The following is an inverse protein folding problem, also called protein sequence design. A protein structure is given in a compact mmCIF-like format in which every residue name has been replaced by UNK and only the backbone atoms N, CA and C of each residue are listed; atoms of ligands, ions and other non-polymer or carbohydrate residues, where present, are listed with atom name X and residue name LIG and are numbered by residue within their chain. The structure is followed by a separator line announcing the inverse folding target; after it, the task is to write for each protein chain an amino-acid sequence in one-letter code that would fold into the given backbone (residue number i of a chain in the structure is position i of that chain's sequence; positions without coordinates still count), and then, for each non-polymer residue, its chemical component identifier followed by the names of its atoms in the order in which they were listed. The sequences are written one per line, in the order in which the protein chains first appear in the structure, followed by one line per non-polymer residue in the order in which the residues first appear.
data_IF_099427124442
#
_entry.id   IF_099427124442
#
_cell.length_a   1.000
_cell.length_b   1.000
_cell.length_c   1.000
_cell.angle_alpha   90.00
_cell.angle_beta   90.00
_cell.angle_gamma   90.00
#
_symmetry.space_group_name_H-M   'P 1'
#
loop_
_entity.id
_entity.type
_entity.pdbx_description
1 polymer ?
#
# COMPACT_ATOMS: atom_id res chain seq x y z
N UNK A 1 34.26 -3.02 44.73
CA UNK A 1 33.97 -4.48 43.96
C UNK A 1 32.19 -4.42 43.55
N UNK A 2 31.37 -4.12 44.29
CA UNK A 2 29.44 -4.77 44.17
C UNK A 2 29.09 -3.62 43.16
N UNK A 3 29.82 -2.33 43.46
CA UNK A 3 29.51 -1.25 42.48
C UNK A 3 29.56 -1.66 40.72
N UNK A 4 31.08 -2.06 40.70
CA UNK A 4 31.43 -2.37 39.34
C UNK A 4 30.53 -3.56 38.91
N UNK A 5 29.84 -4.64 39.65
CA UNK A 5 29.56 -5.53 39.09
C UNK A 5 27.60 -5.39 38.95
N UNK A 6 27.26 -4.38 39.83
CA UNK A 6 26.02 -3.49 39.28
C UNK A 6 26.18 -2.67 38.08
N UNK A 7 26.80 -2.23 37.83
CA UNK A 7 26.99 -1.48 37.01
C UNK A 7 27.56 -2.56 35.16
N UNK A 8 28.20 -3.11 35.57
CA UNK A 8 28.19 -4.61 34.33
C UNK A 8 26.82 -4.95 34.02
N UNK A 9 26.13 -5.39 35.07
CA UNK A 9 24.65 -6.03 34.87
C UNK A 9 23.96 -4.94 34.48
N UNK A 10 24.22 -3.54 34.30
CA UNK A 10 23.04 -2.92 33.87
C UNK A 10 23.68 -2.27 32.06
N UNK A 11 24.60 -3.00 31.99
CA UNK A 11 25.25 -2.19 30.78
C UNK A 11 24.88 -3.81 30.07
N UNK A 12 25.00 -4.93 30.47
CA UNK A 12 24.41 -6.05 29.74
C UNK A 12 23.49 -5.90 29.88
N UNK A 13 22.49 -6.14 30.55
CA UNK A 13 21.05 -5.50 30.58
C UNK A 13 20.50 -4.68 29.13
N UNK A 14 20.87 -3.53 28.81
CA UNK A 14 20.33 -2.49 27.94
C UNK A 14 21.34 -2.83 26.86
N UNK A 15 22.59 -3.79 26.37
CA UNK A 15 23.02 -4.43 24.97
C UNK A 15 21.66 -4.86 24.95
N UNK A 16 21.38 -5.75 25.75
CA UNK A 16 20.26 -7.26 25.70
C UNK A 16 19.19 -6.47 25.05
N UNK A 17 18.08 -5.33 25.52
CA UNK A 17 17.25 -4.45 25.39
C UNK A 17 17.85 -3.66 24.11
N UNK A 18 18.90 -3.54 23.48
CA UNK A 18 18.93 -2.67 22.18
C UNK A 18 18.83 -4.05 21.08
N UNK A 19 19.45 -5.33 21.30
CA UNK A 19 19.47 -5.95 20.31
C UNK A 19 17.54 -6.44 20.05
N UNK A 20 16.97 -6.57 21.23
CA UNK A 20 15.61 -7.21 20.97
C UNK A 20 14.83 -5.56 20.41
N UNK A 21 14.99 -4.64 21.00
CA UNK A 21 14.10 -3.23 20.08
C UNK A 21 14.62 -3.16 18.60
N UNK A 22 16.22 -3.36 18.12
CA UNK A 22 16.72 -3.72 16.83
C UNK A 22 16.22 -4.72 16.03
N UNK A 23 15.42 -5.67 16.50
CA UNK A 23 15.05 -7.17 15.76
C UNK A 23 13.84 -6.52 15.72
N UNK A 24 13.26 -6.29 16.72
CA UNK A 24 11.33 -5.79 16.21
C UNK A 24 11.36 -4.60 15.37
N UNK A 25 12.12 -3.71 15.72
CA UNK A 25 12.05 -2.82 13.99
C UNK A 25 11.93 -3.28 12.87
N UNK A 26 12.65 -4.02 12.59
CA UNK A 26 13.17 -4.75 11.43
C UNK A 26 12.61 -5.75 11.66
N UNK A 27 11.02 -6.21 12.30
CA UNK A 27 10.29 -7.18 11.54
C UNK A 27 8.93 -6.44 11.45
N UNK A 28 9.57 -5.17 11.64
CA UNK A 28 8.10 -4.23 11.42
C UNK A 28 8.23 -3.26 10.27
N UNK A 29 9.84 -3.65 9.63
CA UNK A 29 9.90 -2.82 8.48
C UNK A 29 9.20 -3.91 7.13
N UNK A 30 9.63 -5.23 7.74
CA UNK A 30 9.83 -6.11 6.75
C UNK A 30 8.24 -6.41 6.42
N UNK A 31 7.13 -6.56 7.59
CA UNK A 31 6.21 -6.82 7.83
C UNK A 31 5.59 -5.33 6.81
N UNK A 32 5.58 -4.12 6.71
CA UNK A 32 5.68 -3.40 5.77
C UNK A 32 5.94 -3.27 3.97
N UNK A 33 6.89 -4.20 4.14
CA UNK A 33 7.35 -4.17 3.00
C UNK A 33 6.67 -5.81 1.95
N UNK A 34 6.29 -6.40 2.99
CA UNK A 34 5.71 -7.78 2.63
C UNK A 34 4.09 -6.85 2.18
N UNK A 35 3.49 -6.29 3.30
CA UNK A 35 1.92 -5.47 2.53
C UNK A 35 2.16 -4.77 1.64
N UNK A 36 3.40 -4.34 1.14
CA UNK A 36 3.32 -3.38 -0.11
C UNK A 36 3.09 -4.36 -1.41
N UNK A 37 4.24 -5.52 -1.23
CA UNK A 37 4.05 -6.96 -1.91
C UNK A 37 2.43 -7.27 -2.18
N UNK A 38 2.07 -7.40 -1.44
CA UNK A 38 0.22 -7.97 -1.69
C UNK A 38 -0.59 -7.00 -2.26
N UNK A 39 0.16 -5.62 -2.45
CA UNK A 39 -0.76 -4.33 -2.96
C UNK A 39 -0.46 -4.53 -4.23
N UNK A 40 0.85 -4.86 -4.46
CA UNK A 40 1.67 -5.04 -5.97
C UNK A 40 0.87 -6.40 -6.32
N UNK A 41 0.60 -7.28 -5.70
CA UNK A 41 -0.20 -8.41 -6.50
C UNK A 41 -1.18 -7.90 -6.75
N UNK A 42 -2.19 -7.77 -5.93
CA UNK A 42 -3.32 -7.19 -6.27
C UNK A 42 -3.93 -6.20 -7.32
N UNK A 43 -2.99 -5.13 -7.48
CA UNK A 43 -2.66 -4.33 -8.88
C UNK A 43 -2.59 -4.75 -10.03
N UNK A 44 -1.37 -6.25 -10.00
CA UNK A 44 -1.32 -6.95 -10.92
C UNK A 44 -2.29 -7.83 -11.42
N UNK A 45 -3.28 -8.30 -10.58
CA UNK A 45 -3.99 -9.13 -11.02
C UNK A 45 -5.63 -8.17 -11.58
N UNK A 46 -5.60 -7.28 -11.01
CA UNK A 46 -6.54 -6.08 -11.45
C UNK A 46 -6.33 -5.79 -13.18
N UNK A 47 -5.40 -6.05 -13.42
CA UNK A 47 -4.73 -5.67 -14.86
C UNK A 47 -5.15 -6.71 -15.59
N UNK A 48 -4.29 -7.86 -15.43
CA UNK A 48 -5.20 -9.15 -16.29
C UNK A 48 -6.09 -9.28 -15.85
N UNK A 49 -7.52 -8.87 -15.33
CA UNK A 49 -8.79 -9.14 -15.41
C UNK A 49 -8.81 -8.26 -16.42
N UNK A 50 -8.89 -6.71 -16.07
CA UNK A 50 -8.92 -5.90 -16.88
C UNK A 50 -8.47 -5.91 -18.66
N UNK A 51 -7.87 -6.34 -19.13
CA UNK A 51 -6.59 -7.00 -20.36
C UNK A 51 -7.98 -8.48 -20.77
N UNK A 52 -8.21 -8.80 -19.63
CA UNK A 52 -9.23 -10.18 -20.55
C UNK A 52 -10.77 -9.34 -20.44
N UNK A 53 -11.12 -8.11 -19.82
CA UNK A 53 -12.33 -7.80 -20.05
C UNK A 53 -12.71 -6.89 -21.15
N UNK A 54 -11.35 -6.34 -21.33
CA UNK A 54 -10.92 -5.34 -22.64
C UNK A 54 -11.35 -6.52 -24.07
N UNK A 55 -10.81 -7.44 -23.92
CA UNK A 55 -11.02 -8.40 -25.34
C UNK A 55 -12.37 -8.94 -25.34
N UNK A 56 -13.53 -9.35 -23.97
CA UNK A 56 -14.56 -9.64 -24.11
C UNK A 56 -15.30 -8.26 -24.95
N UNK A 57 -15.11 -6.58 -23.91
CA UNK A 57 -16.09 -5.80 -24.56
C UNK A 57 -15.84 -5.22 -26.08
N UNK A 58 -14.48 -5.52 -26.26
CA UNK A 58 -14.20 -5.29 -28.08
C UNK A 58 -15.33 -5.70 -28.82
N UNK A 59 -15.60 -6.70 -28.45
CA UNK A 59 -16.58 -7.72 -29.61
C UNK A 59 -18.06 -7.27 -29.23
N UNK A 60 -18.31 -6.02 -28.55
CA UNK A 60 -20.01 -5.44 -28.24
C UNK A 60 -19.96 -4.23 -28.29
N UNK A 61 -18.57 -3.69 -28.39
CA UNK A 61 -18.51 -2.26 -28.13
C UNK A 61 -17.64 -1.57 -29.00
N UNK A 62 -17.97 -1.17 -30.09
CA UNK A 62 -16.92 -0.26 -31.05
C UNK A 62 -16.65 0.77 -30.62
N UNK A 63 -17.25 1.50 -29.81
CA UNK A 63 -16.90 3.16 -29.39
C UNK A 63 -15.83 3.49 -28.13
N UNK A 64 -15.98 2.51 -26.72
CA UNK A 64 -14.80 2.85 -25.46
C UNK A 64 -13.57 2.55 -25.53
N UNK A 65 -13.04 2.45 -26.74
CA UNK A 65 -11.70 2.41 -26.75
C UNK A 65 -10.97 3.70 -25.71
N UNK A 66 -11.79 4.45 -26.39
CA UNK A 66 -11.12 5.78 -25.12
C UNK A 66 -10.75 5.36 -23.80
N UNK A 67 -11.54 5.24 -23.14
CA UNK A 67 -11.94 4.63 -21.46
C UNK A 67 -10.67 4.06 -21.60
N UNK A 68 -10.65 2.57 -22.36
CA UNK A 68 -9.67 1.63 -22.28
C UNK A 68 -7.89 1.86 -22.67
N UNK A 69 -7.97 2.53 -23.43
CA UNK A 69 -6.35 2.82 -23.63
C UNK A 69 -6.05 4.03 -22.71
N UNK A 70 -7.17 4.74 -21.49
CA UNK A 70 -6.80 5.49 -20.73
C UNK A 70 -6.27 4.77 -19.48
N UNK A 71 -7.05 3.43 -19.09
CA UNK A 71 -6.51 2.73 -18.49
C UNK A 71 -5.22 2.03 -18.28
N UNK A 72 -4.76 1.86 -19.70
CA UNK A 72 -3.28 1.09 -20.01
C UNK A 72 -2.31 1.85 -20.08
N UNK A 73 -2.82 3.48 -20.49
CA UNK A 73 -2.00 4.50 -20.28
C UNK A 73 -1.72 4.72 -19.10
N UNK A 74 -2.65 4.65 -17.69
CA UNK A 74 -2.39 5.27 -16.19
C UNK A 74 -1.48 3.72 -15.55
N UNK A 75 -1.74 2.44 -16.66
CA UNK A 75 -1.10 1.54 -15.77
C UNK A 75 0.34 1.70 -15.68
N UNK A 76 0.63 1.95 -17.31
CA UNK A 76 2.40 3.02 -17.26
C UNK A 76 2.75 3.92 -16.93
N UNK A 77 1.71 4.63 -16.41
CA UNK A 77 2.34 6.19 -15.42
C UNK A 77 2.91 5.30 -14.12
N UNK A 78 1.61 4.50 -13.96
CA UNK A 78 1.84 3.87 -12.45
C UNK A 78 3.13 2.72 -12.17
N UNK A 79 3.35 2.18 -13.69
CA UNK A 79 4.75 1.39 -13.64
C UNK A 79 5.77 2.48 -13.72
N UNK A 80 5.76 3.59 -14.27
CA UNK A 80 7.28 4.31 -14.63
C UNK A 80 7.34 5.28 -13.28
N UNK A 81 6.23 5.47 -12.46
CA UNK A 81 6.03 6.23 -11.02
C UNK A 81 6.96 5.36 -9.86
N UNK A 82 6.64 4.08 -10.32
CA UNK A 82 7.01 2.40 -9.51
C UNK A 82 9.05 2.74 -9.53
N UNK A 83 8.88 2.79 -10.99
CA UNK A 83 10.43 2.47 -10.61
C UNK A 83 11.42 3.81 -10.78
N UNK A 84 10.81 4.95 -10.96
CA UNK A 84 11.58 6.34 -10.25
C UNK A 84 11.75 6.75 -8.98
N UNK A 85 10.29 5.69 -8.27
CA UNK A 85 10.01 5.96 -6.46
C UNK A 85 9.22 6.82 -6.14
N UNK A 86 8.70 7.26 -7.14
CA UNK A 86 7.30 8.53 -6.75
C UNK A 86 6.40 7.33 -6.38
N UNK A 87 5.99 7.57 -5.19
CA UNK A 87 4.72 6.50 -5.00
C UNK A 87 3.23 7.53 -4.72
N UNK A 88 3.60 8.80 -5.06
CA UNK A 88 2.30 9.64 -5.32
C UNK A 88 1.98 9.70 -5.89
N UNK A 89 2.74 9.77 -7.50
CA UNK A 89 2.60 9.64 -8.60
C UNK A 89 1.78 8.22 -8.95
N UNK A 90 2.67 6.90 -8.33
CA UNK A 90 1.78 6.09 -8.55
C UNK A 90 0.36 5.99 -7.70
N UNK A 91 0.36 5.83 -6.81
CA UNK A 91 -1.10 5.84 -5.87
C UNK A 91 -1.88 6.83 -6.87
N UNK A 92 -1.47 8.06 -7.44
CA UNK A 92 -2.34 8.66 -8.23
C UNK A 92 -3.03 8.29 -9.11
N UNK A 93 -2.40 7.15 -10.02
CA UNK A 93 -2.42 6.71 -11.20
C UNK A 93 -3.45 5.39 -11.11
N UNK A 94 -3.19 4.57 -10.16
CA UNK A 94 -3.84 3.57 -9.57
C UNK A 94 -5.38 3.58 -8.99
N UNK A 95 -5.14 5.16 -8.38
CA UNK A 95 -6.32 5.15 -8.11
C UNK A 95 -7.29 5.84 -8.68
N UNK A 96 -6.57 6.79 -10.42
CA UNK A 96 -8.00 6.75 -11.06
C UNK A 96 -8.27 5.57 -12.51
N UNK A 97 -7.29 4.45 -11.97
CA UNK A 97 -7.86 3.45 -12.66
C UNK A 97 -9.18 2.61 -11.65
N UNK A 98 -8.98 2.69 -10.32
CA UNK A 98 -10.19 2.34 -9.48
C UNK A 98 -11.37 3.26 -10.07
N UNK A 99 -11.44 4.34 -9.75
CA UNK A 99 -12.80 5.54 -10.67
C UNK A 99 -13.25 5.04 -11.61
N UNK A 100 -11.86 5.05 -12.99
CA UNK A 100 -12.49 3.97 -13.86
C UNK A 100 -13.40 2.82 -13.97
N UNK A 101 -13.18 2.04 -13.27
CA UNK A 101 -13.67 0.60 -12.92
C UNK A 101 -14.78 1.06 -12.07
N UNK A 102 -15.38 1.50 -11.39
CA UNK A 102 -16.15 1.33 -10.79
C UNK A 102 -17.29 2.62 -11.60
N UNK A 103 -17.22 3.66 -12.97
CA UNK A 103 -17.92 3.69 -13.77
C UNK A 103 -17.87 2.88 -14.71
N UNK A 104 -17.28 1.77 -15.03
CA UNK A 104 -17.42 0.73 -15.94
C UNK A 104 -18.90 -0.16 -15.39
N UNK A 105 -19.59 -0.02 -14.58
CA UNK A 105 -20.62 -0.72 -13.78
C UNK A 105 -22.04 0.11 -14.78
N UNK A 106 -21.85 1.65 -14.93
CA UNK A 106 -23.10 2.28 -15.54
C UNK A 106 -22.65 1.54 -17.46
N UNK A 107 -21.63 1.67 -18.10
CA UNK A 107 -21.19 1.24 -18.93
C UNK A 107 -21.82 -0.19 -19.48
N UNK A 108 -21.85 -1.23 -18.62
CA UNK A 108 -22.36 -2.40 -18.68
C UNK A 108 -23.85 -2.38 -19.03
N UNK A 109 -24.84 -1.56 -17.88
CA UNK A 109 -25.94 -1.39 -17.98
C UNK A 109 -26.44 -0.69 -19.26
N UNK A 110 -25.78 0.07 -20.17
CA UNK A 110 -26.21 0.62 -21.76
C UNK A 110 -26.04 -0.46 -22.33
N UNK A 111 -25.50 -1.69 -21.92
CA UNK A 111 -25.08 -2.92 -23.27
C UNK A 111 -25.40 -3.66 -22.90
N UNK A 112 -26.91 -4.77 -23.49
CA UNK A 112 -27.88 -5.26 -22.55
C UNK A 112 -27.02 -7.22 -23.00
N UNK A 113 -26.33 -6.50 -24.55
CA UNK A 113 -26.29 -7.69 -24.66
C UNK A 113 -24.63 -8.20 -23.92
N UNK A 114 -23.61 -7.17 -23.66
CA UNK A 114 -22.46 -7.36 -23.24
C UNK A 114 -23.08 -7.97 -21.58
N UNK A 115 -24.06 -7.09 -20.71
CA UNK A 115 -24.53 -7.35 -19.63
C UNK A 115 -25.05 -8.84 -19.57
N UNK A 116 -25.61 -9.37 -20.89
CA UNK A 116 -25.81 -11.40 -20.94
C UNK A 116 -25.33 -11.74 -20.68
N UNK A 117 -23.81 -11.47 -21.09
CA UNK A 117 -22.69 -12.15 -21.34
C UNK A 117 -21.74 -12.99 -20.04
N UNK A 118 -21.77 -14.48 -20.31
CA UNK A 118 -21.62 -14.73 -18.98
C UNK A 118 -20.29 -14.87 -18.42
N UNK A 119 -19.01 -14.22 -19.55
CA UNK A 119 -17.86 -14.04 -19.78
C UNK A 119 -18.01 -12.75 -18.78
N UNK A 120 -18.50 -11.88 -19.13
CA UNK A 120 -17.96 -10.27 -18.89
C UNK A 120 -18.94 -10.38 -17.86
N UNK A 121 -19.64 -10.88 -17.02
CA UNK A 121 -20.34 -10.68 -15.86
C UNK A 121 -19.31 -11.36 -14.71
N UNK A 122 -18.17 -12.87 -15.18
CA UNK A 122 -17.77 -12.69 -14.59
C UNK A 122 -16.28 -12.38 -14.57
N UNK A 123 -15.99 -11.70 -15.38
CA UNK A 123 -14.89 -10.61 -15.23
C UNK A 123 -15.13 -9.43 -14.54
N UNK A 124 -16.16 -9.20 -14.88
CA UNK A 124 -16.55 -7.52 -13.44
C UNK A 124 -16.98 -8.24 -12.21
N UNK A 125 -17.46 -9.40 -11.67
CA UNK A 125 -17.11 -10.02 -10.32
C UNK A 125 -15.63 -10.35 -10.43
N UNK A 126 -14.96 -10.59 -10.92
CA UNK A 126 -13.60 -10.59 -10.42
C UNK A 126 -13.03 -9.14 -10.07
N UNK A 127 -13.16 -8.41 -10.84
CA UNK A 127 -12.47 -6.83 -10.55
C UNK A 127 -13.22 -6.57 -9.05
N UNK A 128 -14.79 -6.45 -9.36
CA UNK A 128 -15.06 -6.02 -7.78
C UNK A 128 -14.41 -7.07 -6.40
N UNK A 129 -14.04 -8.02 -6.79
CA UNK A 129 -13.48 -9.26 -5.93
C UNK A 129 -11.93 -8.64 -5.52
N UNK A 130 -11.18 -8.09 -6.36
CA UNK A 130 -9.62 -7.63 -6.59
C UNK A 130 -9.84 -6.34 -6.25
N UNK A 131 -10.71 -5.47 -6.21
CA UNK A 131 -10.79 -3.88 -5.56
C UNK A 131 -11.25 -4.39 -3.86
N UNK A 132 -12.06 -5.56 -3.67
CA UNK A 132 -12.14 -5.35 -2.12
C UNK A 132 -11.04 -5.87 -1.69
N UNK A 133 -10.04 -6.85 -2.30
CA UNK A 133 -8.95 -7.36 -1.31
C UNK A 133 -7.65 -6.39 -1.67
N UNK A 134 -7.89 -5.70 -2.48
CA UNK A 134 -7.23 -4.13 -2.60
C UNK A 134 -7.02 -3.12 -1.59
N UNK A 135 -8.29 -2.88 -0.75
CA UNK A 135 -8.51 -1.60 -0.35
C UNK A 135 -7.92 -2.56 1.30
N UNK A 136 -8.60 -3.94 1.44
CA UNK A 136 -7.98 -4.63 2.56
C UNK A 136 -6.22 -4.32 2.79
N UNK A 137 -5.51 -4.99 1.32
CA UNK A 137 -3.95 -4.97 1.28
C UNK A 137 -3.92 -3.52 1.88
N UNK A 138 -4.08 -2.49 1.10
CA UNK A 138 -3.98 -1.40 1.67
C UNK A 138 -3.90 -0.68 2.88
N UNK A 139 -5.24 -0.99 3.42
CA UNK A 139 -5.52 -0.91 5.07
C UNK A 139 -4.21 -1.88 5.81
N UNK A 140 -4.12 -3.15 5.56
CA UNK A 140 -3.11 -3.69 6.27
C UNK A 140 -2.00 -3.30 5.87
N UNK A 141 -1.69 -2.75 4.94
CA UNK A 141 -0.19 -1.80 4.68
C UNK A 141 -0.24 -0.59 5.30
N UNK A 142 -1.09 0.35 5.38
CA UNK A 142 -1.04 1.46 6.44
C UNK A 142 -1.40 0.91 8.04
N UNK A 143 -1.89 0.13 8.79
CA UNK A 143 -1.87 -0.36 9.91
C UNK A 143 -0.19 -0.64 10.23
N UNK A 144 0.15 -1.13 8.98
CA UNK A 144 1.77 -1.65 9.34
C UNK A 144 2.77 -0.51 9.91
N UNK A 145 2.48 0.62 8.63
CA UNK A 145 3.11 1.46 8.99
C UNK A 145 3.17 2.65 9.98
N UNK A 146 1.65 2.36 10.46
CA UNK A 146 1.39 3.00 11.80
C UNK A 146 2.02 2.31 12.87
N UNK A 147 1.84 1.32 13.27
CA UNK A 147 2.29 0.12 14.14
C UNK A 147 4.06 0.81 13.99
N UNK A 148 4.37 0.46 13.07
CA UNK A 148 6.02 0.99 12.98
C UNK A 148 6.44 2.41 13.19
N UNK A 149 5.73 3.39 13.16
CA UNK A 149 5.90 4.62 13.79
C UNK A 149 5.60 4.92 14.95
N UNK A 150 4.62 4.23 15.56
CA UNK A 150 4.31 4.61 17.00
C UNK A 150 5.46 3.74 17.69
N UNK A 151 5.89 2.35 17.14
CA UNK A 151 7.42 1.71 17.57
C UNK A 151 8.27 2.58 17.73
N UNK A 152 8.81 3.33 16.42
CA UNK A 152 10.03 4.02 16.50
C UNK A 152 9.78 5.65 17.01
N UNK A 153 8.87 5.86 17.66
CA UNK A 153 8.69 7.18 18.45
C UNK A 153 8.26 7.20 20.09
N UNK A 154 8.63 5.38 20.23
CA UNK A 154 8.67 5.30 21.90
C UNK A 154 9.81 5.56 21.98
N UNK A 155 9.77 6.27 23.48
CA UNK A 155 11.58 6.68 23.82
C UNK A 155 12.44 5.52 23.83
N UNK A 156 12.36 4.72 24.01
CA UNK A 156 13.54 3.76 24.13
C UNK A 156 13.92 3.00 22.77
N UNK A 157 12.96 2.46 21.78
CA UNK A 157 12.72 2.39 20.90
C UNK A 157 14.05 3.67 19.98
N UNK A 158 13.21 4.78 20.17
CA UNK A 158 13.58 6.00 19.49
C UNK A 158 15.47 6.16 19.29
N UNK A 159 16.09 5.63 20.90
CA UNK A 159 17.66 5.71 20.98
C UNK A 159 18.18 4.73 20.03
N UNK A 160 17.26 3.66 19.44
CA UNK A 160 18.17 3.04 18.77
C UNK A 160 17.98 3.10 17.84
N UNK A 161 17.13 4.11 17.33
CA UNK A 161 16.60 4.24 15.95
C UNK A 161 17.70 5.15 15.48
N UNK A 162 18.14 6.20 16.32
CA UNK A 162 19.38 7.56 16.45
C UNK A 162 20.70 6.87 16.34
N UNK A 163 20.71 5.82 16.75
CA UNK A 163 22.06 4.81 16.58
C UNK A 163 22.37 4.29 15.69
N UNK A 164 21.01 3.76 14.81
CA UNK A 164 21.17 3.34 13.23
C UNK A 164 20.02 3.89 12.66
N UNK A 165 20.26 5.33 12.29
CA UNK A 165 19.48 5.66 11.19
C UNK A 165 19.53 5.16 9.94
N UNK A 166 20.34 4.50 9.24
CA UNK A 166 20.09 4.24 8.19
C UNK A 166 19.42 2.95 7.69
N UNK A 167 19.07 2.36 8.51
CA UNK A 167 18.50 1.11 8.62
C UNK A 167 17.06 1.04 9.17
N UNK A 168 16.78 1.93 10.62
CA UNK A 168 15.62 1.98 11.11
C UNK A 168 14.97 2.90 11.29
N UNK A 169 15.66 4.35 10.67
CA UNK A 169 15.18 5.55 10.21
C UNK A 169 14.21 5.93 8.66
N UNK A 170 13.32 4.53 8.28
CA UNK A 170 12.44 4.51 7.21
C UNK A 170 11.35 5.55 6.82
N UNK A 171 10.90 6.10 5.88
CA UNK A 171 10.13 6.74 5.44
C UNK A 171 8.82 6.05 5.00
N UNK A 172 7.58 5.64 5.41
CA UNK A 172 6.85 4.65 4.56
C UNK A 172 5.82 5.44 3.78
N UNK A 173 5.38 6.52 2.97
CA UNK A 173 3.88 6.66 2.38
C UNK A 173 2.73 6.06 3.20
N UNK A 174 1.90 6.34 3.21
CA UNK A 174 0.76 6.07 3.32
C UNK A 174 -0.30 5.93 2.44
N UNK A 175 -1.02 4.69 1.86
CA UNK A 175 -1.82 4.49 1.10
C UNK A 175 -3.19 5.66 1.33
N UNK A 176 -3.61 6.42 0.35
CA UNK A 176 -4.66 6.64 0.00
C UNK A 176 -4.98 7.71 0.79
N UNK A 177 -4.30 8.33 1.98
CA UNK A 177 -4.20 9.77 2.73
C UNK A 177 -3.28 10.71 1.91
N UNK A 178 -3.93 12.26 2.34
CA UNK A 178 -2.98 13.51 1.68
C UNK A 178 -2.05 13.04 2.58
N UNK A 179 -1.09 13.83 1.94
CA UNK A 179 -0.03 14.37 3.23
C UNK A 179 -0.30 15.62 4.16
N UNK A 180 -1.23 16.17 3.50
CA UNK A 180 -1.73 17.27 4.92
C UNK A 180 -2.67 16.44 5.66
N UNK A 181 -3.53 16.07 5.80
CA UNK A 181 -4.19 14.65 6.86
C UNK A 181 -3.32 14.01 7.06
N UNK A 182 -2.24 13.44 7.10
CA UNK A 182 -0.93 12.96 7.57
C UNK A 182 -0.50 14.30 8.55
N UNK A 183 0.14 14.96 8.41
CA UNK A 183 0.78 16.16 9.56
C UNK A 183 -0.35 16.52 10.76
N UNK A 184 -1.56 16.50 10.17
CA UNK A 184 -2.53 16.73 11.40
C UNK A 184 -2.47 15.58 12.54
N UNK A 185 -2.47 13.99 11.71
CA UNK A 185 -2.87 12.93 12.44
C UNK A 185 -1.62 12.88 13.35
N UNK A 186 -0.72 13.09 13.01
CA UNK A 186 0.98 12.54 13.33
C UNK A 186 1.81 13.53 14.55
N UNK A 187 1.14 14.82 14.59
CA UNK A 187 1.69 16.48 14.91
C UNK A 187 0.48 15.92 16.61
N UNK A 188 -0.63 15.16 16.52
CA UNK A 188 -1.21 14.65 18.02
C UNK A 188 -0.21 14.56 19.33
N UNK A 189 0.03 16.07 19.35
CA UNK A 189 1.01 15.80 20.87
C UNK A 189 -0.55 15.71 22.02
N UNK A 190 -0.61 14.64 22.79
CA UNK A 190 -1.50 14.60 24.38
C UNK A 190 -0.60 16.05 25.11
N UNK A 191 -1.39 16.67 25.34
CA UNK A 191 -1.29 17.71 26.42
C UNK A 191 -1.75 17.07 27.36
N UNK A 192 -1.21 16.73 28.40
CA UNK A 192 -1.09 15.98 29.48
C UNK A 192 -0.90 17.26 30.50
#
# INVERSE_FOLDING_TARGET
MKFFIVILILLVLLGVYAIAAYNSLIVLIESIRNNNKQIDIQLDRRFKVFESLIDVVKKYMDYERSTLKDVVALRNQAQTAKQEGDNSARMKAENKISMIFSGLRVVFEQYPNLKANQNAMQLQEAIVNTENKLAYAKQAYNDSVERYNAKKNMVFPSIVVRAFPKKLDIHFPYWELSSDKIQNQENYTITL
#
